data_IF_650689353182
#
_entry.id   IF_650689353182
#
_cell.length_a   1.000
_cell.length_b   1.000
_cell.length_c   1.000
_cell.angle_alpha   90.00
_cell.angle_beta   90.00
_cell.angle_gamma   90.00
#
_symmetry.space_group_name_H-M   'P 1'
#
loop_
_entity.id
_entity.type
_entity.pdbx_description
1 polymer ?
#
# COMPACT_ATOMS: atom_id res chain seq x y z
N UNK A 1 6.36 -41.75 -13.30
CA UNK A 1 5.72 -42.41 -11.60
C UNK A 1 4.32 -42.12 -12.19
N UNK A 2 3.20 -42.99 -12.22
CA UNK A 2 2.28 -43.38 -12.52
C UNK A 2 1.02 -43.02 -11.21
N UNK A 3 0.44 -41.70 -11.51
CA UNK A 3 -0.71 -41.39 -10.63
C UNK A 3 -1.79 -42.38 -11.07
N UNK A 4 -1.96 -42.92 -9.66
CA UNK A 4 -3.51 -43.67 -9.47
C UNK A 4 -4.82 -43.28 -9.42
N UNK A 5 -6.20 -43.93 -10.33
CA UNK A 5 -6.81 -43.23 -10.23
C UNK A 5 -7.47 -43.03 -8.84
N UNK A 6 -7.19 -43.87 -8.08
CA UNK A 6 -7.99 -43.70 -6.39
C UNK A 6 -7.08 -42.42 -5.52
N UNK A 7 -5.81 -41.85 -6.20
CA UNK A 7 -5.38 -40.28 -6.12
C UNK A 7 -5.92 -39.54 -6.44
N UNK A 8 -5.92 -39.35 -8.26
CA UNK A 8 -7.38 -38.29 -8.51
C UNK A 8 -7.99 -38.50 -8.20
N UNK A 9 -9.36 -39.29 -7.60
CA UNK A 9 -10.51 -38.93 -7.44
C UNK A 9 -10.48 -38.43 -5.85
N UNK A 10 -9.53 -38.52 -5.31
CA UNK A 10 -9.48 -38.35 -3.73
C UNK A 10 -9.06 -36.79 -4.35
N UNK A 11 -8.22 -36.21 -4.93
CA UNK A 11 -8.04 -35.07 -5.03
C UNK A 11 -8.88 -33.90 -5.51
N UNK A 12 -9.62 -34.50 -6.74
CA UNK A 12 -10.96 -33.67 -7.58
C UNK A 12 -11.94 -33.94 -6.41
N UNK A 13 -12.96 -33.08 -6.38
CA UNK A 13 -14.22 -32.73 -6.07
C UNK A 13 -15.00 -32.15 -6.82
N UNK A 14 -16.56 -33.01 -6.67
CA UNK A 14 -17.81 -32.17 -7.60
C UNK A 14 -18.27 -31.17 -6.65
N UNK A 15 -19.06 -30.45 -7.71
CA UNK A 15 -19.32 -28.95 -7.14
C UNK A 15 -20.37 -29.36 -6.02
N UNK A 16 -21.34 -30.54 -5.92
CA UNK A 16 -22.34 -30.75 -4.54
C UNK A 16 -21.70 -31.04 -3.81
N UNK A 17 -20.23 -31.70 -3.75
CA UNK A 17 -19.77 -31.97 -2.76
C UNK A 17 -19.25 -30.85 -2.37
N UNK A 18 -18.50 -29.89 -2.64
CA UNK A 18 -18.25 -28.38 -2.13
C UNK A 18 -19.49 -27.45 -1.87
N UNK A 19 -21.47 -27.85 -2.02
CA UNK A 19 -21.94 -26.95 -1.70
C UNK A 19 -22.19 -27.84 -0.08
N UNK A 20 -21.62 -28.80 -0.01
CA UNK A 20 -21.86 -29.34 1.55
C UNK A 20 -21.02 -29.18 2.65
N UNK A 21 -19.61 -27.96 2.37
CA UNK A 21 -19.24 -27.58 2.76
C UNK A 21 -19.90 -26.20 3.48
N UNK A 22 -20.55 -26.42 4.76
CA UNK A 22 -21.66 -25.34 5.30
C UNK A 22 -20.29 -24.20 5.52
N UNK A 23 -20.47 -23.27 4.97
CA UNK A 23 -20.11 -22.23 5.30
C UNK A 23 -18.06 -21.96 5.74
N UNK A 24 -17.14 -22.28 4.41
CA UNK A 24 -15.85 -21.94 4.70
C UNK A 24 -15.61 -20.59 5.37
N UNK A 25 -14.69 -20.86 6.05
CA UNK A 25 -14.38 -19.47 7.43
C UNK A 25 -13.92 -18.49 6.18
N UNK A 26 -14.26 -17.20 5.95
CA UNK A 26 -13.41 -16.06 5.91
C UNK A 26 -12.31 -16.12 5.93
N UNK A 27 -11.36 -15.71 4.34
CA UNK A 27 -9.97 -15.85 4.85
C UNK A 27 -9.37 -14.80 5.56
N UNK A 28 -8.74 -14.94 7.03
CA UNK A 28 -7.91 -13.97 7.73
C UNK A 28 -6.97 -13.03 6.98
N UNK A 29 -7.39 -11.75 6.79
CA UNK A 29 -6.56 -10.86 6.56
C UNK A 29 -5.56 -10.60 7.30
N UNK A 30 -4.07 -10.74 7.52
CA UNK A 30 -3.44 -10.11 8.66
C UNK A 30 -3.05 -8.72 7.85
N UNK A 31 -3.30 -7.81 9.21
CA UNK A 31 -3.44 -6.34 9.42
C UNK A 31 -4.41 -5.95 8.62
N UNK A 32 -5.70 -6.92 8.10
CA UNK A 32 -6.71 -6.03 7.33
C UNK A 32 -6.49 -6.09 6.20
N UNK A 33 -5.43 -7.05 5.40
CA UNK A 33 -4.73 -6.40 3.97
C UNK A 33 -4.14 -7.51 3.41
N UNK A 34 -3.44 -8.34 4.25
CA UNK A 34 -2.95 -9.50 3.54
C UNK A 34 -3.25 -11.34 3.96
N UNK A 35 -4.27 -11.83 3.08
CA UNK A 35 -4.66 -12.59 3.26
C UNK A 35 -3.69 -14.23 3.57
N UNK A 36 -4.34 -14.38 4.45
CA UNK A 36 -3.38 -15.49 5.33
C UNK A 36 -2.93 -16.87 4.74
N UNK A 37 -2.40 -17.77 4.01
CA UNK A 37 -1.88 -19.06 3.62
C UNK A 37 -1.51 -18.35 2.04
N UNK A 38 -1.14 -17.21 1.76
CA UNK A 38 -1.41 -16.87 0.35
C UNK A 38 -0.32 -15.44 0.13
N UNK A 39 0.28 -15.05 -0.85
CA UNK A 39 1.11 -14.19 -1.81
C UNK A 39 0.23 -12.78 -1.86
N UNK A 40 0.64 -11.70 -1.32
CA UNK A 40 0.16 -10.64 -2.00
C UNK A 40 1.52 -9.80 -2.44
N UNK A 41 1.34 -8.54 -3.41
CA UNK A 41 2.29 -7.89 -3.65
C UNK A 41 1.31 -6.34 -3.10
N UNK A 42 2.96 -5.61 -2.39
CA UNK A 42 3.12 -4.36 -2.47
C UNK A 42 3.60 -3.15 -2.96
N UNK A 43 3.52 -2.56 -4.27
CA UNK A 43 3.97 -2.01 -5.17
C UNK A 43 4.04 -0.43 -4.90
N UNK A 44 4.99 0.01 -5.35
CA UNK A 44 5.11 1.58 -5.25
C UNK A 44 6.28 1.59 -5.94
N UNK A 45 5.92 3.57 -6.27
CA UNK A 45 7.74 4.26 -6.70
C UNK A 45 8.83 3.88 -5.37
N UNK A 46 10.37 4.35 -6.27
CA UNK A 46 11.08 4.25 -5.08
C UNK A 46 10.70 5.50 -4.27
N UNK A 47 10.68 5.85 -3.06
CA UNK A 47 10.68 6.70 -2.15
C UNK A 47 9.60 7.19 -1.67
N UNK A 48 8.22 6.63 -1.98
CA UNK A 48 6.66 6.68 -1.80
C UNK A 48 6.78 6.16 -0.34
N UNK A 49 8.20 5.59 0.59
CA UNK A 49 8.05 5.27 1.61
C UNK A 49 7.49 3.80 2.40
N UNK A 50 7.30 2.69 0.99
CA UNK A 50 6.82 1.02 0.98
C UNK A 50 7.76 0.62 2.49
N UNK A 51 8.71 0.74 2.91
CA UNK A 51 9.91 0.33 4.23
C UNK A 51 9.20 0.62 5.30
N UNK A 52 8.69 2.22 5.39
CA UNK A 52 7.72 2.74 6.61
C UNK A 52 6.54 2.05 6.82
N UNK A 53 5.95 1.80 5.47
CA UNK A 53 4.73 1.46 6.48
C UNK A 53 4.20 -0.42 6.68
N UNK A 54 5.47 -1.05 5.64
CA UNK A 54 6.04 -2.33 6.35
C UNK A 54 6.37 -2.46 8.02
N UNK A 55 7.10 -1.43 7.92
CA UNK A 55 7.86 -1.18 9.81
C UNK A 55 6.98 -1.16 10.32
N UNK A 56 5.52 -0.35 10.25
CA UNK A 56 4.56 0.18 10.71
C UNK A 56 3.81 -1.06 10.96
N UNK A 57 3.26 -1.72 9.91
CA UNK A 57 2.67 -2.65 10.35
C UNK A 57 3.23 -3.81 10.77
N UNK A 58 4.07 -4.53 10.59
CA UNK A 58 5.47 -4.69 11.76
C UNK A 58 4.87 -4.85 13.09
N UNK A 59 5.01 -3.35 13.52
CA UNK A 59 5.43 -2.72 14.97
C UNK A 59 3.53 -2.95 15.59
N UNK A 60 2.60 -2.81 14.38
CA UNK A 60 1.41 -2.93 15.15
C UNK A 60 0.67 -3.96 15.03
N UNK A 61 1.43 -5.11 14.52
CA UNK A 61 1.17 -6.69 14.10
C UNK A 61 1.84 -7.13 15.64
N UNK A 62 2.92 -6.76 16.30
CA UNK A 62 3.55 -8.00 17.34
C UNK A 62 2.64 -7.00 18.31
N UNK A 63 2.19 -5.69 18.54
CA UNK A 63 1.27 -5.62 19.52
C UNK A 63 0.15 -6.33 19.92
N UNK A 64 -0.66 -6.37 18.23
CA UNK A 64 -1.65 -6.21 18.64
C UNK A 64 -2.83 -5.56 18.76
N UNK A 65 -4.02 -5.22 18.50
CA UNK A 65 -5.21 -4.62 19.03
C UNK A 65 -5.44 -3.60 17.68
N UNK A 66 -6.10 -2.44 17.60
CA UNK A 66 -6.72 -2.34 16.81
C UNK A 66 -4.96 -1.68 15.09
N UNK A 67 -5.37 -2.21 14.27
CA UNK A 67 -4.19 -1.78 13.15
C UNK A 67 -4.92 -0.67 11.86
N UNK A 68 -4.75 0.51 11.56
CA UNK A 68 -5.03 1.31 10.52
C UNK A 68 -6.17 2.02 11.23
N UNK A 69 -5.96 2.81 12.57
CA UNK A 69 -7.06 3.22 12.84
C UNK A 69 -8.41 2.83 12.87
N UNK A 70 -8.41 1.33 13.33
CA UNK A 70 -9.97 0.44 13.98
C UNK A 70 -10.18 0.07 12.78
N UNK A 71 -10.30 0.48 11.79
CA UNK A 71 -10.92 -0.47 10.29
C UNK A 71 -10.82 -1.96 10.36
N UNK A 72 -9.66 -2.75 11.11
CA UNK A 72 -9.15 -3.88 11.28
C UNK A 72 -9.99 -4.65 12.53
N UNK A 73 -10.57 -5.21 12.90
CA UNK A 73 -11.09 -5.96 13.89
C UNK A 73 -9.71 -6.34 14.53
N UNK A 74 -9.72 -6.09 16.23
CA UNK A 74 -8.77 -6.32 17.13
C UNK A 74 -7.78 -7.31 16.37
N UNK A 75 -6.64 -7.01 16.25
CA UNK A 75 -5.65 -8.59 15.80
C UNK A 75 -5.11 -8.86 16.97
N UNK A 76 -4.93 -10.33 17.13
CA UNK A 76 -4.01 -10.96 18.35
C UNK A 76 -2.50 -10.51 17.59
N UNK A 77 -1.88 -10.71 18.96
CA UNK A 77 -0.07 -10.19 18.65
C UNK A 77 0.36 -11.64 17.37
N UNK A 78 0.76 -11.07 16.42
CA UNK A 78 1.36 -11.36 15.51
C UNK A 78 3.16 -11.94 15.55
N UNK A 79 3.78 -12.35 14.70
CA UNK A 79 5.23 -12.38 14.77
C UNK A 79 5.13 -12.33 13.18
N UNK A 80 6.15 -11.29 13.01
CA UNK A 80 6.49 -10.62 11.44
C UNK A 80 8.08 -11.23 11.24
N UNK A 81 8.43 -11.50 10.05
CA UNK A 81 9.65 -11.53 9.92
C UNK A 81 9.67 -10.82 8.77
N UNK A 82 11.17 -10.05 8.19
CA UNK A 82 11.53 -9.14 7.36
C UNK A 82 13.00 -9.49 6.78
N UNK A 83 12.89 -9.77 5.24
CA UNK A 83 13.72 -10.47 4.70
C UNK A 83 14.54 -8.68 4.00
N UNK A 84 15.50 -8.56 4.66
CA UNK A 84 15.89 -6.72 3.91
C UNK A 84 17.03 -7.20 3.23
N UNK A 85 16.41 -7.00 2.24
CA UNK A 85 17.37 -6.37 0.86
C UNK A 85 17.71 -5.43 0.37
N UNK A 86 17.51 -4.26 0.33
CA UNK A 86 17.29 -2.75 -0.14
C UNK A 86 18.09 -2.04 1.50
N UNK A 87 17.09 -1.92 2.29
CA UNK A 87 17.30 -1.44 3.73
C UNK A 87 18.04 -2.46 4.93
N UNK A 88 19.34 -2.15 4.79
CA UNK A 88 20.27 -3.11 5.93
C UNK A 88 19.30 -3.20 7.45
N UNK A 89 19.83 -4.00 8.01
CA UNK A 89 18.96 -4.10 9.20
C UNK A 89 19.20 -3.23 10.54
N UNK A 90 21.15 -2.47 10.16
CA UNK A 90 20.76 -1.13 10.79
C UNK A 90 19.82 -0.28 10.46
N UNK A 91 19.70 0.38 9.00
CA UNK A 91 18.87 1.49 9.20
C UNK A 91 17.83 1.08 9.56
N UNK A 92 16.65 -0.25 9.44
CA UNK A 92 15.65 -0.37 10.16
C UNK A 92 15.12 -0.14 11.13
N UNK A 93 15.86 -0.77 12.53
CA UNK A 93 16.25 -0.30 13.15
C UNK A 93 16.74 0.96 13.43
N UNK A 94 17.23 1.90 13.11
CA UNK A 94 17.32 3.20 13.16
C UNK A 94 16.11 3.91 12.85
N UNK A 95 15.40 3.76 12.01
CA UNK A 95 13.93 4.35 11.49
C UNK A 95 12.72 3.86 12.35
N UNK A 96 12.67 2.56 13.50
CA UNK A 96 12.30 1.95 14.16
C UNK A 96 12.55 3.18 15.43
N UNK A 97 13.73 3.62 15.78
CA UNK A 97 14.12 4.15 17.00
C UNK A 97 13.39 5.93 17.02
N UNK A 98 13.12 6.02 15.62
CA UNK A 98 12.87 7.66 14.94
C UNK A 98 11.21 7.78 15.38
N UNK A 99 10.61 7.05 15.40
CA UNK A 99 9.40 6.73 15.52
C UNK A 99 8.66 6.89 17.29
N UNK A 100 7.79 6.90 17.08
CA UNK A 100 7.09 6.69 18.50
C UNK A 100 5.89 5.34 18.55
N UNK A 101 6.32 4.41 17.95
CA UNK A 101 5.08 3.08 17.50
C UNK A 101 5.77 2.21 18.78
N UNK A 102 4.95 2.23 19.80
CA UNK A 102 5.32 0.85 20.58
C UNK A 102 5.26 -0.54 19.42
N UNK A 103 5.84 -1.40 20.07
CA UNK A 103 6.28 -2.94 19.52
C UNK A 103 7.06 -3.72 20.64
N UNK A 104 6.54 -5.10 20.07
CA UNK A 104 6.95 -6.08 20.76
C UNK A 104 8.16 -6.78 20.13
N UNK A 105 9.77 -6.03 20.60
CA UNK A 105 11.04 -6.65 19.69
C UNK A 105 10.98 -8.23 19.93
N UNK A 106 10.47 -8.89 20.49
CA UNK A 106 10.59 -10.35 20.17
C UNK A 106 9.53 -11.18 19.65
N UNK A 107 8.82 -9.99 18.43
CA UNK A 107 7.63 -10.76 17.48
C UNK A 107 8.25 -10.03 16.17
N UNK A 108 9.48 -9.13 16.31
CA UNK A 108 9.90 -8.93 14.64
C UNK A 108 11.42 -9.52 14.95
N UNK A 109 11.33 -10.12 13.53
CA UNK A 109 13.02 -10.70 13.37
C UNK A 109 13.35 -10.25 11.68
N UNK A 110 14.50 -9.78 11.50
CA UNK A 110 15.07 -9.16 10.40
C UNK A 110 16.10 -10.34 9.97
N UNK A 111 15.94 -10.30 8.64
CA UNK A 111 17.01 -11.14 7.86
C UNK A 111 17.76 -10.38 6.89
N UNK A 112 18.69 -10.10 7.18
CA UNK A 112 19.76 -8.93 6.27
C UNK A 112 20.37 -9.26 5.32
N UNK A 113 19.93 -9.29 3.72
CA UNK A 113 20.44 -10.07 2.39
C UNK A 113 22.27 -9.95 3.00
N UNK A 114 22.54 -8.73 3.26
CA UNK A 114 24.26 -8.71 3.24
C UNK A 114 24.40 -9.48 4.75
N UNK A 115 24.27 -9.27 5.18
CA UNK A 115 24.67 -10.66 6.59
C UNK A 115 24.64 -11.92 6.23
N UNK A 116 23.42 -12.16 5.96
CA UNK A 116 23.42 -14.03 4.99
C UNK A 116 24.58 -13.73 4.01
N UNK A 117 24.83 -13.19 3.03
CA UNK A 117 25.59 -13.25 2.33
C UNK A 117 26.91 -13.54 3.04
N UNK A 118 27.30 -12.49 3.86
CA UNK A 118 28.65 -12.22 4.39
C UNK A 118 28.66 -13.93 5.54
N UNK A 119 27.84 -14.43 6.40
CA UNK A 119 28.24 -15.24 6.57
C UNK A 119 27.73 -16.25 5.87
N UNK A 120 28.13 -16.49 4.44
CA UNK A 120 27.96 -17.44 3.57
C UNK A 120 26.49 -18.56 3.45
N UNK A 121 25.44 -18.12 4.44
CA UNK A 121 24.18 -18.39 4.33
C UNK A 121 23.65 -18.66 3.22
N UNK A 122 23.39 -19.66 2.46
CA UNK A 122 22.55 -19.57 1.15
C UNK A 122 21.31 -18.63 1.46
N UNK A 123 20.84 -17.89 0.12
CA UNK A 123 19.42 -17.12 0.32
C UNK A 123 18.29 -16.93 -0.78
N UNK A 124 18.93 -17.29 -1.92
CA UNK A 124 18.54 -17.33 -3.25
C UNK A 124 17.68 -18.22 -3.61
N UNK A 125 16.42 -17.82 -3.85
CA UNK A 125 15.34 -18.86 -3.89
C UNK A 125 15.07 -19.57 -5.26
N UNK A 126 15.72 -18.85 -5.84
CA UNK A 126 16.36 -19.83 -7.50
C UNK A 126 16.73 -21.49 -7.05
N UNK A 127 17.45 -21.27 -5.91
CA UNK A 127 18.44 -22.00 -5.13
C UNK A 127 18.01 -23.47 -4.92
N UNK A 128 18.18 -24.14 -4.60
CA UNK A 128 17.86 -25.51 -3.50
C UNK A 128 18.14 -25.04 -2.10
N UNK A 129 19.22 -24.51 -2.07
CA UNK A 129 20.28 -24.31 -1.08
C UNK A 129 19.30 -23.10 -0.37
N UNK A 130 19.01 -22.17 -1.21
CA UNK A 130 18.53 -20.95 -0.56
C UNK A 130 17.38 -21.29 0.18
N UNK A 131 16.37 -22.64 -0.73
CA UNK A 131 15.46 -22.68 -0.61
C UNK A 131 14.99 -23.20 0.91
N UNK A 132 15.99 -24.12 1.36
CA UNK A 132 15.84 -24.63 2.51
C UNK A 132 16.59 -23.97 3.55
N UNK A 133 16.76 -22.97 3.56
CA UNK A 133 17.15 -22.17 4.34
C UNK A 133 16.52 -21.03 4.40
N UNK A 134 15.01 -20.81 3.76
CA UNK A 134 14.10 -20.30 4.34
C UNK A 134 12.69 -21.18 4.66
N UNK A 135 13.04 -22.66 4.29
CA UNK A 135 11.97 -23.78 5.08
C UNK A 135 12.42 -23.40 6.42
N UNK A 136 14.04 -23.59 7.16
CA UNK A 136 14.24 -23.89 8.15
C UNK A 136 14.56 -23.00 9.37
N UNK A 137 14.24 -21.29 8.43
CA UNK A 137 13.63 -19.74 9.28
C UNK A 137 12.45 -20.07 9.86
N UNK A 138 11.56 -20.87 8.48
CA UNK A 138 10.07 -20.61 8.43
C UNK A 138 9.63 -21.61 9.72
N UNK A 139 10.09 -22.62 9.98
CA UNK A 139 10.10 -23.75 10.84
C UNK A 139 10.79 -23.33 12.36
N UNK A 140 11.72 -22.40 12.50
CA UNK A 140 12.17 -21.74 13.20
C UNK A 140 11.49 -20.69 14.75
N UNK A 141 11.37 -20.04 13.21
CA UNK A 141 10.30 -18.69 13.78
C UNK A 141 8.89 -18.49 13.45
N UNK A 142 8.14 -19.56 12.91
CA UNK A 142 6.86 -19.78 12.83
C UNK A 142 6.15 -18.12 12.56
N UNK A 143 6.66 -17.45 11.30
CA UNK A 143 5.75 -15.54 11.43
C UNK A 143 4.17 -16.29 11.18
N UNK A 144 3.74 -15.34 11.68
CA UNK A 144 2.31 -14.83 11.16
C UNK A 144 2.17 -14.49 9.39
N UNK A 145 3.35 -13.65 9.01
CA UNK A 145 3.64 -12.78 7.77
C UNK A 145 5.16 -12.47 7.71
N UNK A 146 5.29 -13.01 6.58
CA UNK A 146 6.66 -13.00 5.53
C UNK A 146 6.79 -11.61 5.30
N UNK A 147 7.80 -10.57 5.08
CA UNK A 147 8.21 -9.55 3.40
C UNK A 147 9.25 -9.90 3.38
N UNK A 148 9.40 -9.68 2.15
CA UNK A 148 10.58 -9.23 1.14
C UNK A 148 10.87 -7.76 0.58
N UNK A 149 11.54 -7.38 1.24
CA UNK A 149 12.01 -5.68 0.68
C UNK A 149 13.26 -5.20 0.42
N UNK A 150 13.64 -5.65 -1.02
CA UNK A 150 12.62 -6.07 -1.82
C UNK A 150 12.96 -7.80 -2.22
N UNK A 151 12.25 -8.08 -3.07
CA UNK A 151 12.49 -9.55 -3.50
C UNK A 151 13.37 -9.69 -4.62
N UNK A 152 14.03 -9.07 -5.20
CA UNK A 152 14.69 -9.15 -6.23
C UNK A 152 16.25 -9.45 -5.55
N UNK A 153 16.77 -8.86 -4.07
CA UNK A 153 17.71 -9.29 -3.83
C UNK A 153 18.15 -10.58 -3.26
N UNK A 154 16.79 -11.53 -3.44
CA UNK A 154 17.26 -12.76 -2.59
C UNK A 154 16.60 -13.74 -4.09
N UNK A 155 16.56 -13.83 -4.89
CA UNK A 155 17.24 -14.31 -5.83
C UNK A 155 17.98 -13.86 -7.37
N UNK A 156 18.47 -15.04 -8.29
CA UNK A 156 19.04 -14.05 -9.36
C UNK A 156 18.33 -14.94 -10.83
N UNK A 157 17.24 -15.21 -10.30
CA UNK A 157 16.22 -15.63 -11.28
C UNK A 157 16.08 -14.27 -12.32
N UNK A 158 16.08 -14.19 -13.81
CA UNK A 158 15.95 -13.21 -14.55
C UNK A 158 14.19 -12.95 -14.91
N UNK A 159 14.30 -11.65 -14.21
CA UNK A 159 12.53 -11.21 -13.78
C UNK A 159 12.17 -11.30 -15.39
N UNK A 160 12.77 -11.07 -16.79
CA UNK A 160 11.79 -11.24 -17.59
C UNK A 160 11.52 -12.11 -18.33
N UNK A 161 12.21 -13.17 -17.57
CA UNK A 161 11.66 -14.91 -18.20
C UNK A 161 11.36 -15.02 -17.23
N UNK A 162 9.76 -15.52 -17.63
CA UNK A 162 8.43 -16.21 -17.26
C UNK A 162 9.03 -17.85 -16.44
N UNK A 163 9.60 -18.36 -16.84
CA UNK A 163 9.57 -19.89 -16.45
C UNK A 163 10.75 -19.34 -15.28
N UNK A 164 12.00 -19.09 -15.21
CA UNK A 164 12.48 -18.95 -14.08
C UNK A 164 11.87 -18.05 -12.56
N UNK A 165 10.95 -16.87 -13.05
CA UNK A 165 10.59 -16.31 -11.90
C UNK A 165 9.41 -17.20 -11.51
N UNK A 166 8.16 -18.21 -12.75
CA UNK A 166 7.32 -18.90 -12.28
C UNK A 166 8.04 -20.21 -10.55
N UNK A 167 9.40 -20.17 -11.02
CA UNK A 167 9.61 -21.74 -9.94
C UNK A 167 9.99 -20.48 -8.40
N UNK A 168 10.22 -19.29 -8.53
CA UNK A 168 10.34 -18.68 -7.07
C UNK A 168 9.40 -18.05 -6.71
N UNK A 169 7.95 -18.06 -7.63
CA UNK A 169 6.70 -17.24 -7.06
C UNK A 169 6.18 -18.74 -6.15
N UNK A 170 6.22 -19.72 -7.40
CA UNK A 170 5.29 -20.86 -6.68
C UNK A 170 5.83 -21.75 -5.74
N UNK A 171 7.09 -21.09 -5.13
CA UNK A 171 8.38 -21.69 -4.33
C UNK A 171 7.44 -20.94 -2.60
N UNK A 172 7.54 -19.47 -3.02
CA UNK A 172 6.42 -18.56 -2.29
C UNK A 172 5.32 -18.48 -1.78
N UNK A 173 4.18 -18.84 -2.91
CA UNK A 173 3.45 -19.92 -2.69
C UNK A 173 3.10 -21.10 -2.07
N UNK A 174 3.95 -22.10 -1.53
CA UNK A 174 4.20 -23.35 -1.36
C UNK A 174 4.33 -22.89 0.41
N UNK A 175 5.18 -22.10 -0.14
CA UNK A 175 5.90 -21.24 1.74
C UNK A 175 4.52 -20.89 2.55
N UNK A 176 3.78 -19.76 1.80
CA UNK A 176 2.14 -19.11 2.49
C UNK A 176 1.54 -20.40 2.89
N UNK A 177 1.21 -21.22 1.52
CA UNK A 177 -0.18 -22.34 2.37
C UNK A 177 1.20 -23.44 3.20
N UNK A 178 1.92 -23.42 3.10
CA UNK A 178 2.25 -25.25 4.33
C UNK A 178 2.78 -24.44 5.46
N UNK A 179 2.85 -23.04 6.11
CA UNK A 179 3.59 -22.21 7.05
C UNK A 179 1.97 -21.73 7.62
N UNK A 180 0.89 -21.42 6.75
CA UNK A 180 -0.34 -20.96 6.86
C UNK A 180 -0.04 -19.43 7.57
N UNK A 181 0.79 -18.95 6.69
CA UNK A 181 1.39 -17.33 6.86
C UNK A 181 1.12 -16.26 5.41
N UNK A 182 1.67 -15.08 5.96
CA UNK A 182 0.81 -14.41 4.23
C UNK A 182 2.48 -13.88 3.86
N UNK A 183 2.72 -14.24 2.83
CA UNK A 183 3.78 -13.58 1.99
C UNK A 183 3.68 -12.33 1.44
N UNK A 184 4.36 -10.97 1.11
CA UNK A 184 4.49 -10.10 1.04
C UNK A 184 5.45 -10.11 0.44
N UNK A 185 5.47 -9.24 -0.81
CA UNK A 185 6.85 -9.30 -1.68
C UNK A 185 6.53 -7.19 -1.90
N UNK A 186 7.09 -6.73 -1.67
CA UNK A 186 7.34 -5.24 -1.79
C UNK A 186 8.19 -5.23 -3.24
N UNK A 187 7.98 -4.32 -4.15
CA UNK A 187 7.69 -4.22 -5.38
C UNK A 187 7.97 -2.50 -5.66
N UNK A 188 8.81 -2.46 -6.56
CA UNK A 188 8.79 -1.32 -7.20
C UNK A 188 7.52 -1.30 -8.57
N UNK A 189 7.30 0.06 -8.83
CA UNK A 189 6.63 0.24 -10.11
C UNK A 189 7.19 1.33 -10.84
N UNK A 190 7.10 0.72 -12.25
CA UNK A 190 7.75 1.35 -13.29
C UNK A 190 7.56 3.12 -13.26
N UNK A 191 8.72 3.38 -13.30
CA UNK A 191 8.86 5.41 -13.90
C UNK A 191 7.62 5.28 -15.24
N UNK A 192 7.03 6.19 -15.13
CA UNK A 192 5.42 6.23 -16.27
C UNK A 192 6.63 7.52 -16.92
N UNK A 193 7.11 7.20 -18.20
CA UNK A 193 7.67 8.09 -18.96
C UNK A 193 6.98 9.34 -19.63
N UNK A 194 5.65 9.25 -19.16
CA UNK A 194 4.59 10.16 -20.10
C UNK A 194 4.68 11.91 -19.18
N UNK A 195 5.50 12.77 -19.99
CA UNK A 195 6.19 14.23 -19.55
C UNK A 195 4.69 14.56 -19.86
N UNK A 196 4.24 14.28 -21.09
CA UNK A 196 3.15 14.59 -22.02
C UNK A 196 1.49 14.34 -21.61
N UNK A 197 1.16 13.57 -20.14
CA UNK A 197 -0.23 13.18 -19.94
C UNK A 197 -0.53 14.30 -18.71
N UNK A 198 -1.45 14.80 -19.26
CA UNK A 198 -2.24 16.43 -18.58
C UNK A 198 -2.44 15.90 -17.09
N UNK A 199 -2.85 14.12 -16.95
CA UNK A 199 -3.26 14.01 -16.19
C UNK A 199 -2.67 12.63 -15.65
N UNK A 200 -1.70 12.77 -14.40
CA UNK A 200 -1.22 11.43 -13.92
C UNK A 200 -2.32 10.50 -13.90
N UNK A 201 -2.43 9.29 -14.74
CA UNK A 201 -3.55 8.16 -14.10
C UNK A 201 -3.01 7.65 -13.09
N UNK A 202 -3.90 6.96 -12.44
CA UNK A 202 -3.91 6.41 -10.88
C UNK A 202 -2.90 5.41 -11.69
N UNK A 203 -1.94 4.45 -11.06
CA UNK A 203 -1.28 3.83 -10.80
C UNK A 203 -2.13 2.20 -11.30
N UNK A 204 -1.77 1.49 -11.75
CA UNK A 204 -2.65 0.32 -11.96
C UNK A 204 -1.47 -1.41 -11.74
N UNK A 205 -2.49 -2.63 -11.53
CA UNK A 205 -1.30 -3.89 -11.52
C UNK A 205 -0.52 -3.79 -13.04
N UNK A 206 -0.47 -3.70 -14.20
CA UNK A 206 0.26 -3.43 -15.23
C UNK A 206 1.43 -2.05 -14.78
N UNK A 207 1.95 -1.53 -14.05
CA UNK A 207 2.80 -0.85 -13.86
C UNK A 207 3.87 -1.60 -12.75
N UNK A 208 3.31 -2.53 -12.06
CA UNK A 208 4.57 -3.17 -11.04
C UNK A 208 5.56 -3.70 -12.03
N UNK A 209 6.52 -3.13 -12.09
CA UNK A 209 8.01 -4.11 -12.43
C UNK A 209 8.27 -5.43 -12.55
N UNK A 210 9.15 -5.77 -13.61
CA UNK A 210 9.18 -7.04 -13.53
C UNK A 210 8.18 -8.12 -14.01
N UNK A 211 8.56 -9.70 -13.67
CA UNK A 211 7.53 -10.39 -14.12
C UNK A 211 5.86 -10.37 -13.76
N UNK A 212 5.03 -10.69 -15.27
CA UNK A 212 3.87 -10.70 -14.58
C UNK A 212 3.02 -11.72 -14.03
N UNK A 213 3.56 -12.73 -14.10
CA UNK A 213 4.06 -13.96 -13.16
C UNK A 213 3.66 -13.47 -11.58
N UNK A 214 4.38 -12.82 -10.89
CA UNK A 214 4.04 -12.37 -9.74
C UNK A 214 2.72 -11.45 -9.24
N UNK A 215 2.55 -11.10 -10.02
CA UNK A 215 0.95 -10.21 -10.18
C UNK A 215 -0.04 -11.36 -10.44
N UNK A 216 0.12 -12.16 -11.53
CA UNK A 216 -0.86 -13.16 -12.41
C UNK A 216 -1.01 -13.86 -10.84
N UNK A 217 -0.51 -14.50 -9.89
CA UNK A 217 -0.14 -15.51 -9.23
C UNK A 217 -0.45 -15.03 -7.78
N UNK A 218 -0.69 -13.82 -7.34
CA UNK A 218 -0.58 -12.80 -6.09
C UNK A 218 -2.04 -12.88 -5.65
N UNK A 219 -2.72 -13.08 -4.81
CA UNK A 219 -3.98 -13.04 -4.25
C UNK A 219 -4.61 -11.72 -3.88
N UNK A 220 -3.22 -10.87 -3.44
CA UNK A 220 -3.88 -9.51 -3.63
C UNK A 220 -2.56 -8.44 -4.22
N UNK A 221 -3.07 -7.54 -4.86
CA UNK A 221 -2.04 -6.25 -5.49
C UNK A 221 -2.31 -5.29 -4.79
N UNK A 222 -1.56 -4.62 -3.86
CA UNK A 222 -1.99 -3.38 -3.49
C UNK A 222 -0.86 -2.23 -4.21
N UNK A 223 -1.13 -1.23 -4.37
CA UNK A 223 -0.62 0.00 -5.09
C UNK A 223 -0.59 0.92 -4.23
N UNK A 224 0.37 1.56 -4.04
CA UNK A 224 0.82 3.03 -2.81
C UNK A 224 1.48 4.06 -3.76
N UNK A 225 1.15 5.19 -3.91
CA UNK A 225 1.18 6.15 -5.23
C UNK A 225 0.67 7.54 -3.90
N UNK A 226 1.89 8.66 -4.61
CA UNK A 226 1.98 9.74 -4.09
C UNK A 226 0.46 10.14 -4.59
N UNK A 227 -0.37 10.68 -3.88
CA UNK A 227 -1.14 11.64 -4.28
C UNK A 227 -0.80 13.59 -4.30
N UNK A 228 0.01 13.86 -4.04
CA UNK A 228 0.35 15.21 -4.06
C UNK A 228 0.94 15.81 -5.68
N UNK A 229 1.07 14.56 -6.61
CA UNK A 229 1.01 15.14 -8.10
C UNK A 229 0.14 15.50 -8.58
N UNK A 230 -1.44 15.05 -7.99
CA UNK A 230 -2.67 15.86 -8.47
C UNK A 230 -2.66 17.28 -8.00
N UNK A 231 -1.69 17.23 -6.93
CA UNK A 231 -2.28 18.81 -6.29
C UNK A 231 -0.51 19.31 -5.84
N UNK A 232 0.03 20.15 -7.01
CA UNK A 232 1.34 20.80 -6.98
C UNK A 232 1.15 21.24 -5.75
N UNK A 233 0.60 22.21 -4.43
CA UNK A 233 0.65 22.57 -3.81
C UNK A 233 0.16 21.59 -2.17
N UNK A 234 -0.11 21.04 -2.22
CA UNK A 234 -0.06 19.62 -1.25
C UNK A 234 1.02 19.46 -0.31
N UNK A 235 2.19 20.12 -0.62
CA UNK A 235 3.37 20.27 0.04
C UNK A 235 2.85 21.02 1.41
N UNK A 236 1.93 20.37 2.17
CA UNK A 236 2.31 21.34 3.25
C UNK A 236 3.48 21.38 4.19
N UNK A 237 4.52 22.39 3.51
CA UNK A 237 5.47 23.02 3.73
C UNK A 237 6.03 22.86 5.51
N UNK A 238 4.82 22.70 5.96
CA UNK A 238 4.81 22.84 7.94
C UNK A 238 5.02 21.60 8.59
N UNK A 239 4.78 20.40 8.30
CA UNK A 239 4.46 19.13 8.98
C UNK A 239 4.59 18.12 8.49
N UNK A 240 4.85 17.86 7.18
CA UNK A 240 4.84 16.42 6.92
C UNK A 240 5.55 15.85 5.24
N UNK A 241 5.79 14.58 5.57
CA UNK A 241 5.99 14.00 4.11
C UNK A 241 5.05 13.45 3.33
N UNK A 242 4.76 13.05 1.58
CA UNK A 242 3.76 13.41 1.06
C UNK A 242 2.96 12.31 1.43
N UNK A 243 1.50 12.85 1.12
CA UNK A 243 0.54 11.76 1.62
C UNK A 243 0.28 10.72 0.38
N UNK A 244 0.45 9.34 1.01
CA UNK A 244 0.20 8.21 0.38
C UNK A 244 -1.08 7.31 0.67
N UNK A 245 -1.95 7.08 -0.99
CA UNK A 245 -2.73 6.53 -1.37
C UNK A 245 -2.70 4.91 -1.46
N UNK A 246 -3.26 4.10 -1.02
CA UNK A 246 -2.60 2.80 -1.08
C UNK A 246 -4.41 2.24 -1.46
N UNK A 247 -4.04 1.41 -2.49
CA UNK A 247 -5.45 1.05 -3.76
C UNK A 247 -5.15 -0.52 -4.10
N UNK A 248 -6.35 -0.96 -3.32
CA UNK A 248 -5.77 -2.91 -3.70
C UNK A 248 -6.44 -3.01 -5.30
N UNK A 249 -5.69 -3.05 -6.22
CA UNK A 249 -5.89 -3.18 -7.51
C UNK A 249 -6.18 -4.49 -8.07
N UNK A 250 -5.98 -5.85 -7.21
CA UNK A 250 -6.08 -6.78 -7.43
C UNK A 250 -6.80 -7.40 -6.18
N UNK A 251 -7.95 -8.67 -6.56
CA UNK A 251 -8.11 -9.14 -5.34
C UNK A 251 -9.02 -10.31 -5.51
N UNK A 252 -8.83 -11.41 -4.54
CA UNK A 252 -9.52 -12.88 -4.93
C UNK A 252 -10.91 -12.96 -4.29
N UNK A 253 -10.72 -12.07 -3.32
CA UNK A 253 -11.84 -11.75 -2.56
C UNK A 253 -12.46 -10.47 -2.61
N UNK A 254 -13.34 -9.82 -1.55
CA UNK A 254 -13.92 -8.21 -1.55
C UNK A 254 -12.50 -7.24 -1.45
N UNK A 255 -12.47 -6.40 -2.24
CA UNK A 255 -11.20 -5.64 -1.95
C UNK A 255 -11.35 -4.99 -0.73
N UNK A 256 -10.36 -4.19 -0.15
CA UNK A 256 -10.35 -3.47 0.95
C UNK A 256 -10.01 -1.96 0.67
N UNK A 257 -11.47 -1.45 1.00
CA UNK A 257 -11.45 -0.12 1.06
C UNK A 257 -10.19 0.77 0.49
N UNK A 258 -10.00 2.10 -0.30
CA UNK A 258 -8.91 2.75 -0.53
C UNK A 258 -8.50 3.67 0.75
N UNK A 259 -7.61 3.82 0.83
CA UNK A 259 -7.27 4.32 1.99
C UNK A 259 -5.86 5.17 2.12
N UNK A 260 -5.29 6.07 2.75
CA UNK A 260 -4.30 6.70 2.90
C UNK A 260 -3.81 6.75 3.84
N UNK A 261 -2.24 7.01 3.83
CA UNK A 261 -1.17 7.56 5.01
C UNK A 261 -0.86 8.71 4.94
N UNK A 262 -0.17 9.56 6.05
CA UNK A 262 0.78 10.77 6.13
C UNK A 262 1.43 10.19 7.40
N UNK A 263 2.88 10.27 6.86
CA UNK A 263 4.07 10.57 8.16
C UNK A 263 3.92 11.95 8.61
N UNK A 264 3.71 12.28 9.61
CA UNK A 264 3.86 13.37 10.77
C UNK A 264 4.79 13.15 11.58
N UNK A 265 5.75 13.85 12.08
CA UNK A 265 5.96 14.54 13.12
C UNK A 265 5.18 14.61 14.26
N UNK A 266 5.56 14.09 15.46
CA UNK A 266 4.78 14.12 16.87
C UNK A 266 5.40 15.69 17.31
N UNK A 267 5.51 16.04 18.73
CA UNK A 267 5.38 17.31 19.25
C UNK A 267 7.55 16.89 19.68
N UNK A 268 7.65 16.01 19.43
CA UNK A 268 8.72 15.07 19.93
C UNK A 268 9.77 15.06 18.69
N UNK A 269 9.49 15.21 17.98
CA UNK A 269 10.06 15.19 16.46
C UNK A 269 10.02 14.01 15.78
N UNK A 270 9.41 12.85 16.59
CA UNK A 270 9.37 11.44 15.81
C UNK A 270 8.50 11.09 15.44
N UNK A 271 8.37 10.44 14.49
CA UNK A 271 7.33 10.06 13.51
C UNK A 271 6.66 8.62 13.39
N UNK A 272 5.05 9.42 13.30
CA UNK A 272 4.01 8.58 13.50
C UNK A 272 3.26 8.27 12.49
N UNK A 273 2.28 7.93 11.89
CA UNK A 273 1.65 7.70 10.84
C UNK A 273 0.04 8.60 11.31
N UNK A 274 -0.79 9.12 10.27
CA UNK A 274 -1.63 9.23 9.96
C UNK A 274 -2.70 8.93 8.73
N UNK A 275 -4.12 7.87 9.54
CA UNK A 275 -4.71 7.34 8.14
C UNK A 275 -5.96 7.29 8.24
N UNK A 276 -6.07 7.87 7.14
CA UNK A 276 -7.38 7.98 6.47
C UNK A 276 -8.49 6.72 5.79
N UNK A 277 -9.01 6.58 5.54
CA UNK A 277 -9.92 5.40 4.91
C UNK A 277 -11.00 5.73 4.51
N UNK A 278 -11.60 5.55 3.42
CA UNK A 278 -13.00 5.17 2.26
C UNK A 278 -12.36 6.54 1.57
N UNK A 279 -11.43 7.09 1.12
CA UNK A 279 -10.85 8.10 -0.17
C UNK A 279 -11.39 7.78 -1.29
N UNK A 280 -12.74 7.76 -1.65
CA UNK A 280 -13.17 7.85 -2.51
C UNK A 280 -12.77 8.89 -3.88
N UNK A 281 -12.29 8.93 -5.01
CA UNK A 281 -12.31 10.52 -5.55
C UNK A 281 -13.94 11.17 -5.12
N UNK A 282 -15.01 10.58 -5.23
CA UNK A 282 -15.97 11.41 -4.59
C UNK A 282 -15.82 12.07 -3.35
N UNK A 283 -15.27 11.10 -2.45
CA UNK A 283 -15.13 11.90 -0.79
C UNK A 283 -13.84 12.60 -1.52
N UNK A 284 -13.31 13.22 -2.09
CA UNK A 284 -12.08 14.31 -2.36
C UNK A 284 -12.90 15.09 -3.16
N UNK A 285 -13.80 14.91 -4.05
CA UNK A 285 -14.31 15.70 -4.72
C UNK A 285 -15.40 16.75 -3.74
N UNK A 286 -15.92 16.09 -2.99
CA UNK A 286 -16.92 16.75 -1.77
C UNK A 286 -16.36 17.24 -0.63
N UNK A 287 -15.06 17.01 -0.14
CA UNK A 287 -14.51 17.79 0.74
C UNK A 287 -13.69 18.72 -0.28
N UNK A 288 -13.24 18.51 -1.19
CA UNK A 288 -12.82 20.23 -2.22
C UNK A 288 -13.91 21.19 -2.22
N UNK A 289 -15.11 20.87 -2.33
CA UNK A 289 -16.45 21.18 -2.72
C UNK A 289 -16.48 22.11 -0.99
N UNK A 290 -16.50 21.29 -0.12
CA UNK A 290 -17.00 22.03 1.43
C UNK A 290 -15.91 22.59 1.54
N UNK A 291 -14.52 22.66 1.32
CA UNK A 291 -14.00 23.57 1.79
C UNK A 291 -13.96 24.81 1.05
N UNK A 292 -14.16 24.87 -0.54
CA UNK A 292 -14.44 25.69 -1.17
C UNK A 292 -15.55 26.83 -0.67
N UNK A 293 -17.13 25.94 -0.40
CA UNK A 293 -18.49 26.40 -0.06
C UNK A 293 -17.74 27.43 1.63
N UNK A 294 -16.83 26.61 1.79
CA UNK A 294 -16.18 27.05 3.73
C UNK A 294 -15.33 28.38 3.80
N UNK A 295 -14.60 28.44 2.25
CA UNK A 295 -13.98 29.64 2.22
C UNK A 295 -14.88 30.99 2.01
N UNK A 296 -16.04 30.29 0.73
CA UNK A 296 -16.80 31.64 -0.01
C UNK A 296 -17.68 32.03 2.19
N UNK A 297 -18.43 31.03 2.33
CA UNK A 297 -19.07 31.41 3.65
C UNK A 297 -18.05 32.62 4.90
N UNK A 298 -16.68 32.47 4.44
CA UNK A 298 -15.88 33.02 5.33
C UNK A 298 -15.99 34.50 5.19
N UNK A 299 -16.04 34.77 4.10
CA UNK A 299 -15.84 36.29 3.09
C UNK A 299 -17.13 37.13 3.64
N UNK A 300 -17.32 38.54 3.72
CA UNK A 300 -18.21 39.17 3.82
C UNK A 300 -19.01 39.26 2.35
N UNK A 301 -20.34 39.69 2.42
CA UNK A 301 -21.22 40.02 1.41
C UNK A 301 -20.65 41.02 0.56
N UNK A 302 -20.27 40.65 -0.96
CA UNK A 302 -19.59 41.79 -1.52
C UNK A 302 -18.09 41.31 -1.93
N UNK A 303 -17.29 40.67 -1.05
CA UNK A 303 -15.97 40.24 -1.86
C UNK A 303 -15.64 39.76 -2.78
N UNK A 304 -14.72 40.13 -3.79
CA UNK A 304 -14.83 39.50 -4.86
C UNK A 304 -13.45 38.16 -4.50
N UNK A 305 -13.19 37.59 -5.12
CA UNK A 305 -12.62 35.83 -5.89
C UNK A 305 -11.83 35.33 -6.91
N UNK A 306 -10.89 35.98 -6.89
CA UNK A 306 -10.40 34.81 -8.13
C UNK A 306 -10.46 33.25 -7.91
N UNK A 307 -10.52 32.66 -9.02
CA UNK A 307 -9.62 31.60 -8.82
C UNK A 307 -8.79 30.90 -9.07
N UNK A 308 -7.57 32.12 -8.57
CA UNK A 308 -5.91 31.82 -8.33
C UNK A 308 -6.22 32.29 -6.72
N UNK A 309 -7.11 33.23 -5.97
CA UNK A 309 -7.34 33.28 -4.87
C UNK A 309 -7.46 31.92 -3.98
N UNK A 310 -8.98 31.48 -4.64
CA UNK A 310 -9.77 30.59 -3.95
C UNK A 310 -8.93 29.42 -3.86
N UNK A 311 -7.78 29.02 -5.37
CA UNK A 311 -6.99 27.89 -5.30
C UNK A 311 -5.67 27.71 -4.35
N UNK A 312 -5.02 29.35 -4.33
CA UNK A 312 -4.04 29.54 -3.14
C UNK A 312 -5.09 28.83 -1.77
N UNK A 313 -6.01 29.38 -1.24
CA UNK A 313 -6.75 29.62 -0.08
C UNK A 313 -6.97 28.16 0.58
N UNK A 314 -7.39 26.84 -0.72
CA UNK A 314 -7.15 25.88 -0.37
C UNK A 314 -6.69 24.71 -0.68
N UNK A 315 -5.87 25.07 -0.82
CA UNK A 315 -4.36 24.32 -1.78
C UNK A 315 -4.93 23.49 -2.93
N UNK A 316 -5.17 23.96 -3.63
CA UNK A 316 -6.18 23.29 -4.92
C UNK A 316 -5.51 24.09 -6.14
N UNK A 317 -6.17 23.11 -7.26
CA UNK A 317 -5.74 23.43 -8.68
C UNK A 317 -6.77 24.85 -9.10
N UNK A 318 -6.24 25.88 -9.92
CA UNK A 318 -7.02 26.98 -10.56
C UNK A 318 -8.30 26.28 -11.59
N UNK A 319 -8.06 25.33 -12.08
CA UNK A 319 -9.49 24.34 -12.67
C UNK A 319 -10.12 24.03 -11.83
N UNK A 320 -9.85 23.60 -10.29
CA UNK A 320 -10.83 23.16 -9.65
C UNK A 320 -11.54 24.50 -8.97
N UNK A 321 -10.55 24.77 -8.54
CA UNK A 321 -11.31 26.37 -7.60
C UNK A 321 -12.03 26.83 -8.58
N UNK A 322 -12.13 27.08 -9.89
CA UNK A 322 -12.99 27.76 -11.27
C UNK A 322 -14.45 26.80 -11.12
N UNK A 323 -14.25 25.41 -11.23
CA UNK A 323 -15.16 24.21 -11.11
C UNK A 323 -16.08 24.45 -10.24
N UNK A 324 -15.36 24.09 -8.96
CA UNK A 324 -16.43 24.49 -7.77
C UNK A 324 -16.84 26.21 -7.16
N UNK A 325 -16.35 27.28 -7.51
CA UNK A 325 -17.40 28.51 -8.05
C UNK A 325 -17.83 28.53 -9.04
N UNK A 326 -18.35 28.01 -9.94
CA UNK A 326 -19.22 27.56 -11.06
C UNK A 326 -20.59 26.87 -10.95
N UNK A 327 -20.38 26.19 -9.71
CA UNK A 327 -21.35 24.95 -8.74
C UNK A 327 -21.72 25.72 -7.94
N UNK A 328 -21.16 26.88 -6.91
CA UNK A 328 -21.40 27.69 -5.89
C UNK A 328 -22.79 28.88 -6.65
N UNK A 329 -22.16 29.53 -8.57
CA UNK A 329 -23.09 30.36 -9.26
C UNK A 329 -24.10 30.04 -9.43
N UNK A 330 -24.32 28.61 -10.18
CA UNK A 330 -25.52 27.63 -9.74
C UNK A 330 -26.17 27.67 -8.85
N UNK A 331 -25.85 27.59 -7.61
CA UNK A 331 -26.58 27.46 -6.29
C UNK A 331 -26.79 29.22 -5.26
N UNK A 332 -26.86 30.05 -6.32
CA UNK A 332 -27.08 31.45 -5.99
C UNK A 332 -26.06 31.82 -4.69
N UNK A 333 -24.99 31.30 -4.64
CA UNK A 333 -24.03 31.65 -3.08
C UNK A 333 -22.82 32.88 -3.37
N UNK A 334 -22.79 32.62 -5.27
CA UNK A 334 -21.54 33.71 -5.53
C UNK A 334 -22.02 34.06 -6.79
N UNK A 335 -21.70 35.33 -7.47
CA UNK A 335 -22.11 36.06 -8.96
C UNK A 335 -20.83 36.36 -9.80
N UNK A 336 -20.92 35.73 -10.93
CA UNK A 336 -19.47 35.49 -11.49
C UNK A 336 -20.00 37.02 -12.01
N UNK A 337 -18.17 37.40 -12.03
CA UNK A 337 -18.73 39.04 -13.29
C UNK A 337 -17.09 38.67 -13.75
N UNK A 338 -16.83 39.50 -14.80
CA UNK A 338 -15.46 39.57 -15.38
C UNK A 338 -15.20 41.20 -15.21
N UNK A 339 -13.58 40.89 -14.47
CA UNK A 339 -12.79 42.00 -14.40
C UNK A 339 -11.60 42.12 -14.94
N UNK A 340 -11.35 43.48 -15.78
CA UNK A 340 -10.74 43.52 -16.57
C UNK A 340 -10.43 42.04 -18.26
N UNK A 341 -9.50 41.16 -17.90
CA UNK A 341 -9.62 40.16 -18.82
C UNK A 341 -9.31 38.65 -17.75
N UNK A 342 -9.88 38.93 -16.45
CA UNK A 342 -9.92 37.98 -15.65
C UNK A 342 -11.66 37.76 -15.24
N UNK A 343 -11.80 36.27 -15.40
CA UNK A 343 -13.51 35.85 -14.38
C UNK A 343 -13.41 36.06 -12.91
N UNK A 344 -13.47 36.50 -12.03
CA UNK A 344 -13.83 36.79 -11.00
C UNK A 344 -15.16 36.35 -10.12
N UNK A 345 -15.69 36.13 -8.88
CA UNK A 345 -16.53 35.94 -8.05
C UNK A 345 -16.93 37.32 -7.35
N UNK A 346 -18.14 37.32 -6.74
CA UNK A 346 -18.51 38.26 -6.36
C UNK A 346 -19.62 37.40 -4.90
N UNK A 347 -19.16 37.29 -3.71
CA UNK A 347 -19.93 36.74 -2.74
C UNK A 347 -21.40 37.27 -2.20
N UNK A 348 -22.23 36.89 -2.29
CA UNK A 348 -23.93 36.91 -2.32
C UNK A 348 -24.07 37.38 -0.84
#
# INVERSE_FOLDING_TARGET
MTISLKTLSRVGAFSHELDREEQLPDIERIAGLYPRGYMSIFAAQAGTGKTWFMEYIACALSRGGNILSGLVPKSRRMKTVIFAGETGKYLLVKRLQATNWEYDKSRIKVYDAIELQREEIPILLNTTEGRATLITIMEQEKPDVIFFDTLISFHSADESKQGEMTSVVTFLLKIAEAFNCAVVLNHHLRKRSNKNAKIPSTPNQDDVIGSNVAVRMASSVFIAYDDSNDDPQAEDEQNGMPRVTIKEVKSWEKKVPTFSYQMIYDDTGKIDFFIEWGITEKTRERSLRERVSALVNSHESGAILSADDVARDISTSKDNARKYMEELTEAGRVERQKFMNSTVWRVL
#
